data_IF_979105381704
#
_entry.id   IF_979105381704
#
_cell.length_a   1.000
_cell.length_b   1.000
_cell.length_c   1.000
_cell.angle_alpha   90.00
_cell.angle_beta   90.00
_cell.angle_gamma   90.00
#
_symmetry.space_group_name_H-M   'P 1'
#
loop_
_entity.id
_entity.type
_entity.pdbx_description
1 polymer ?
#
# COMPACT_ATOMS: atom_id res chain seq x y z
N UNK A 1 -5.28 3.21 7.88
CA UNK A 1 -5.55 3.97 9.48
C UNK A 1 -3.65 4.62 9.18
N UNK A 2 -3.70 5.82 9.44
CA UNK A 2 -2.44 6.57 10.05
C UNK A 2 -2.96 7.28 11.72
N UNK A 3 -1.60 8.06 12.33
CA UNK A 3 -1.68 8.37 13.19
C UNK A 3 -1.12 9.76 12.75
N UNK A 4 -2.13 10.69 13.26
CA UNK A 4 -0.81 12.13 12.72
C UNK A 4 -1.34 13.48 13.80
N UNK A 5 -0.51 13.35 14.77
CA UNK A 5 -0.44 14.11 15.68
C UNK A 5 -0.65 13.11 16.77
N UNK A 6 -2.02 13.86 17.59
CA UNK A 6 -2.62 12.78 18.64
C UNK A 6 -4.27 12.00 18.35
N UNK A 7 -3.95 12.16 17.13
CA UNK A 7 -5.38 11.51 16.22
C UNK A 7 -4.62 10.35 15.68
N UNK A 8 -5.77 9.33 15.58
CA UNK A 8 -5.83 8.15 14.50
C UNK A 8 -6.84 8.53 13.83
N UNK A 9 -6.40 8.75 12.71
CA UNK A 9 -7.35 8.51 11.55
C UNK A 9 -7.71 7.51 10.90
N UNK A 10 -8.79 7.06 10.87
CA UNK A 10 -9.46 5.35 10.68
C UNK A 10 -9.88 5.69 9.48
N UNK A 11 -9.63 5.34 8.44
CA UNK A 11 -10.46 4.66 7.08
C UNK A 11 -11.37 3.79 6.88
N UNK A 12 -13.29 4.20 6.85
CA UNK A 12 -13.79 3.32 6.85
C UNK A 12 -14.64 3.54 5.72
N UNK A 13 -14.07 2.44 4.68
CA UNK A 13 -14.66 2.28 3.06
C UNK A 13 -15.83 1.92 2.88
N UNK A 14 -16.37 1.16 3.06
CA UNK A 14 -17.88 0.82 3.43
C UNK A 14 -18.71 1.75 3.74
N UNK A 15 -18.61 2.71 4.59
CA UNK A 15 -19.29 4.00 4.83
C UNK A 15 -19.04 5.55 4.52
N UNK A 16 -17.79 5.50 3.31
CA UNK A 16 -17.36 6.52 2.94
C UNK A 16 -17.20 7.52 3.83
N UNK A 17 -16.24 7.91 4.68
CA UNK A 17 -15.86 8.58 5.74
C UNK A 17 -14.62 7.85 6.12
N UNK A 18 -14.35 8.99 7.19
CA UNK A 18 -12.93 8.49 8.36
C UNK A 18 -13.42 9.27 9.67
N UNK A 19 -13.26 8.09 10.38
CA UNK A 19 -13.35 8.48 11.95
C UNK A 19 -12.28 8.97 11.94
N UNK A 20 -11.55 10.01 13.16
CA UNK A 20 -11.06 10.14 13.68
C UNK A 20 -11.11 10.48 15.35
N UNK A 21 -10.24 9.62 16.16
CA UNK A 21 -10.04 9.47 17.27
C UNK A 21 -8.60 9.67 18.05
N UNK A 22 -9.04 10.35 19.12
CA UNK A 22 -7.70 10.77 19.94
C UNK A 22 -6.78 9.17 20.17
N UNK A 23 -5.76 9.46 20.52
CA UNK A 23 -5.08 8.02 20.58
C UNK A 23 -4.69 7.82 22.18
N UNK A 24 -4.89 8.72 23.11
CA UNK A 24 -4.42 8.67 24.64
C UNK A 24 -5.77 8.28 25.03
N UNK A 25 -6.80 9.27 24.96
CA UNK A 25 -8.39 9.13 25.36
C UNK A 25 -8.81 7.88 24.86
N UNK A 26 -8.66 7.44 23.42
CA UNK A 26 -9.57 6.56 22.77
C UNK A 26 -10.75 7.19 22.46
N UNK A 27 -10.68 8.52 22.54
CA UNK A 27 -12.68 9.27 22.33
C UNK A 27 -12.48 9.57 21.20
N UNK A 28 -13.81 9.13 20.43
CA UNK A 28 -14.30 10.25 19.03
C UNK A 28 -13.42 11.72 19.23
N UNK A 29 -13.27 12.07 18.25
CA UNK A 29 -12.84 13.36 17.61
C UNK A 29 -14.08 14.23 16.53
N UNK A 30 -13.93 13.95 15.44
CA UNK A 30 -14.70 14.57 14.70
C UNK A 30 -14.51 13.49 13.46
N UNK A 31 -15.54 13.43 12.44
CA UNK A 31 -15.77 12.44 11.31
C UNK A 31 -15.61 13.54 10.29
N UNK A 32 -14.66 12.89 9.14
CA UNK A 32 -14.68 13.69 8.07
C UNK A 32 -15.58 12.69 6.54
N UNK A 33 -16.75 13.88 6.03
CA UNK A 33 -17.51 13.23 5.21
C UNK A 33 -17.12 13.42 4.23
N UNK A 34 -18.16 13.20 2.88
CA UNK A 34 -17.91 13.43 1.46
C UNK A 34 -16.93 12.33 0.35
N UNK A 35 -16.89 11.31 1.55
CA UNK A 35 -16.02 10.65 0.32
C UNK A 35 -16.64 9.58 -0.44
N UNK A 36 -16.18 8.80 -1.17
CA UNK A 36 -16.68 8.31 -1.92
C UNK A 36 -16.04 6.35 -1.67
N UNK A 37 -15.16 6.31 -2.01
CA UNK A 37 -14.94 5.06 -1.70
C UNK A 37 -13.29 5.33 -0.86
N UNK A 38 -13.08 5.67 -0.30
CA UNK A 38 -11.65 5.99 0.32
C UNK A 38 -10.58 4.73 1.07
N UNK A 39 -9.58 4.36 0.70
CA UNK A 39 -8.83 3.59 0.71
C UNK A 39 -7.45 3.68 1.86
N UNK A 40 -6.75 4.79 1.68
CA UNK A 40 -5.34 5.42 2.56
C UNK A 40 -5.81 6.74 2.68
N UNK A 41 -4.82 6.96 3.75
CA UNK A 41 -4.68 8.42 4.45
C UNK A 41 -3.29 8.83 4.45
N UNK A 42 -3.12 9.48 3.83
CA UNK A 42 -1.36 10.04 3.89
C UNK A 42 -0.60 11.70 4.42
N UNK A 43 -0.69 11.65 5.48
CA UNK A 43 0.16 12.92 5.83
C UNK A 43 1.31 13.90 4.78
N UNK A 44 0.71 14.61 4.22
CA UNK A 44 1.66 15.11 3.40
C UNK A 44 2.47 16.40 4.19
N UNK A 45 1.75 17.64 4.96
CA UNK A 45 2.30 18.47 5.59
C UNK A 45 2.30 18.07 6.92
N UNK A 46 2.15 19.73 7.89
CA UNK A 46 1.45 19.54 9.19
C UNK A 46 -0.16 19.96 9.18
N UNK A 47 -0.34 19.97 7.60
CA UNK A 47 -1.88 20.90 7.69
C UNK A 47 -2.83 20.07 7.01
N UNK A 48 -1.70 19.78 5.87
CA UNK A 48 -2.37 18.80 4.65
C UNK A 48 -2.46 17.13 4.44
N UNK A 49 -3.28 16.11 4.04
CA UNK A 49 -3.64 15.23 4.18
C UNK A 49 -3.96 15.05 3.07
N UNK A 50 -3.52 13.50 2.13
CA UNK A 50 -4.33 13.41 0.58
C UNK A 50 -4.91 12.03 1.23
N UNK A 51 -6.23 11.52 0.92
CA UNK A 51 -6.82 10.48 0.89
C UNK A 51 -7.25 9.87 -0.56
N UNK A 52 -6.87 8.44 -0.71
CA UNK A 52 -7.18 8.21 -1.91
C UNK A 52 -8.44 7.61 -2.16
N UNK A 53 -9.29 7.80 -3.08
CA UNK A 53 -10.38 7.04 -3.18
C UNK A 53 -10.88 6.71 -4.35
N UNK A 54 -10.92 5.42 -4.51
CA UNK A 54 -11.77 4.72 -5.41
C UNK A 54 -13.12 5.85 -6.64
N UNK A 55 -13.64 6.03 -5.54
CA UNK A 55 -14.90 6.28 -6.53
C UNK A 55 -14.74 7.36 -7.39
N UNK A 56 -13.75 8.30 -6.76
CA UNK A 56 -13.35 9.47 -8.08
C UNK A 56 -12.24 9.36 -8.67
N UNK A 57 -11.29 7.88 -8.86
CA UNK A 57 -10.37 7.78 -9.14
C UNK A 57 -8.93 8.86 -8.88
N UNK A 58 -9.02 9.53 -7.81
CA UNK A 58 -8.26 10.50 -7.34
C UNK A 58 -8.13 10.54 -5.49
N UNK A 59 -7.41 11.15 -5.61
CA UNK A 59 -7.11 11.66 -4.54
C UNK A 59 -8.48 13.07 -3.61
N UNK A 60 -8.59 12.97 -2.54
CA UNK A 60 -9.33 13.85 -1.44
C UNK A 60 -7.97 14.64 -0.93
N UNK A 61 -7.61 16.19 -1.49
CA UNK A 61 -6.77 17.16 -0.66
C UNK A 61 -7.97 17.14 0.80
N UNK A 62 -6.98 16.91 1.66
CA UNK A 62 -7.88 17.23 3.40
C UNK A 62 -7.13 18.24 4.28
N UNK A 63 -7.78 19.61 4.49
CA UNK A 63 -6.94 20.54 5.63
C UNK A 63 -7.36 19.43 6.92
N UNK A 64 -6.20 19.72 7.79
CA UNK A 64 -6.07 18.87 9.18
C UNK A 64 -6.38 19.56 9.67
N UNK A 65 -6.60 21.07 9.84
CA UNK A 65 -7.05 22.19 10.96
C UNK A 65 -8.08 21.99 10.67
N UNK A 66 -9.02 21.81 9.91
CA UNK A 66 -10.89 21.70 9.78
C UNK A 66 -11.40 20.68 9.45
N UNK A 67 -10.92 19.52 9.10
CA UNK A 67 -10.85 17.78 9.23
C UNK A 67 -11.91 17.52 7.97
N UNK A 68 -11.66 18.55 6.83
CA UNK A 68 -12.25 18.64 5.17
C UNK A 68 -11.85 18.52 4.28
N UNK A 69 -12.47 18.60 3.01
CA UNK A 69 -11.99 18.07 2.33
C UNK A 69 -11.84 19.82 1.20
N UNK A 70 -10.75 19.92 0.89
CA UNK A 70 -10.79 21.21 0.04
C UNK A 70 -10.24 21.21 -1.30
N UNK A 71 -9.95 20.08 -2.21
CA UNK A 71 -9.61 20.09 -3.40
C UNK A 71 -9.67 18.54 -3.58
N UNK A 72 -9.35 18.23 -5.08
CA UNK A 72 -9.48 17.03 -5.85
C UNK A 72 -7.71 17.04 -6.77
N UNK A 73 -7.51 15.69 -6.72
CA UNK A 73 -6.13 15.72 -7.59
C UNK A 73 -7.04 14.37 -8.50
N UNK A 74 -6.78 14.19 -9.92
CA UNK A 74 -6.36 12.79 -10.64
C UNK A 74 -5.83 12.18 -10.63
N UNK A 75 -5.71 11.27 -10.27
CA UNK A 75 -4.82 10.13 -10.43
C UNK A 75 -4.57 9.02 -11.78
N UNK A 76 -4.68 7.72 -11.60
CA UNK A 76 -4.97 6.14 -12.00
C UNK A 76 -6.17 6.53 -11.63
N UNK A 77 -7.12 5.05 -12.53
CA UNK A 77 -7.89 3.68 -11.18
C UNK A 77 -7.69 3.07 -10.72
N UNK A 78 -8.60 3.66 -9.70
CA UNK A 78 -8.20 2.57 -7.87
C UNK A 78 -7.11 2.70 -7.49
N UNK A 79 -6.83 4.28 -6.96
CA UNK A 79 -5.44 5.07 -5.90
C UNK A 79 -5.38 4.27 -4.69
N UNK A 80 -4.61 3.44 -4.36
CA UNK A 80 -4.24 2.81 -3.32
C UNK A 80 -3.47 3.37 -2.16
N UNK A 81 -2.30 2.71 -1.77
CA UNK A 81 -1.45 3.34 -0.67
C UNK A 81 -0.16 3.92 -1.72
N UNK A 82 -0.21 4.79 -0.66
CA UNK A 82 0.93 6.42 -0.82
C UNK A 82 2.34 6.47 -0.22
N UNK A 83 3.38 7.10 -0.80
CA UNK A 83 4.38 7.28 0.17
C UNK A 83 4.56 8.69 -0.24
N UNK A 84 5.27 9.61 1.04
CA UNK A 84 5.58 10.66 1.04
C UNK A 84 7.02 10.42 1.45
N UNK A 85 7.70 11.21 -0.47
CA UNK A 85 9.23 11.53 -0.39
C UNK A 85 9.85 12.58 -1.13
N UNK A 86 10.20 13.73 0.13
CA UNK A 86 10.60 14.76 -0.28
C UNK A 86 9.35 15.53 -0.25
N UNK A 87 9.31 16.52 -1.48
CA UNK A 87 8.04 17.05 -1.94
C UNK A 87 6.77 16.44 -3.19
N UNK A 88 7.13 15.28 -2.79
CA UNK A 88 6.89 14.31 -3.98
C UNK A 88 5.91 12.96 -2.99
N UNK A 89 4.27 13.03 -3.14
CA UNK A 89 3.53 11.71 -3.19
C UNK A 89 3.49 10.66 -4.26
N UNK A 90 3.93 9.48 -3.84
CA UNK A 90 3.61 8.32 -5.03
C UNK A 90 2.41 7.53 -4.73
N UNK A 91 1.60 7.31 -5.55
CA UNK A 91 0.69 6.79 -5.40
C UNK A 91 0.14 5.35 -6.34
N UNK A 92 0.01 4.55 -6.30
CA UNK A 92 -0.11 3.34 -6.40
C UNK A 92 -1.65 3.33 -7.10
N UNK A 93 -2.16 2.87 -8.33
CA UNK A 93 -3.23 2.67 -9.22
C UNK A 93 -3.33 1.41 -9.19
N UNK A 94 -4.25 0.61 -8.29
CA UNK A 94 -4.58 -0.54 -8.73
C UNK A 94 -5.42 -1.18 -9.59
N UNK A 95 -5.87 -0.22 -9.96
CA UNK A 95 -7.43 -0.52 -10.95
C UNK A 95 -9.03 -0.19 -10.33
N UNK A 96 -8.54 -0.47 -9.05
CA UNK A 96 -9.77 -0.75 -8.63
C UNK A 96 -11.08 -1.37 -8.97
N UNK A 97 -12.30 -1.09 -10.01
CA UNK A 97 -12.61 -2.49 -10.38
C UNK A 97 -12.56 -2.86 -12.03
N UNK A 98 -11.27 -2.28 -12.26
CA UNK A 98 -10.26 -2.40 -13.58
C UNK A 98 -9.15 -3.21 -13.50
N UNK A 99 -8.08 -2.44 -14.61
CA UNK A 99 -6.75 -2.77 -14.65
C UNK A 99 -6.55 -1.62 -14.50
N UNK A 100 -5.05 -0.97 -13.45
CA UNK A 100 -4.17 0.13 -14.07
C UNK A 100 -2.80 -0.78 -13.72
N UNK A 101 -1.94 0.31 -14.58
CA UNK A 101 -0.13 -0.20 -13.80
C UNK A 101 0.69 0.69 -13.93
N UNK A 102 -0.20 1.86 -12.86
CA UNK A 102 0.79 3.06 -12.85
C UNK A 102 0.84 3.45 -11.45
N UNK A 103 2.25 4.30 -11.18
CA UNK A 103 2.49 5.11 -9.99
C UNK A 103 2.15 6.28 -10.28
N UNK A 104 1.44 7.35 -10.21
CA UNK A 104 1.34 8.78 -10.10
C UNK A 104 2.05 9.24 -9.13
N UNK A 105 2.73 10.27 -9.40
CA UNK A 105 4.36 11.13 -8.80
C UNK A 105 3.08 12.71 -8.82
N UNK A 106 2.57 13.36 -7.58
CA UNK A 106 2.00 14.60 -7.67
C UNK A 106 2.83 15.22 -6.49
N UNK A 107 3.19 16.34 -7.06
CA UNK A 107 3.51 17.83 -6.33
C UNK A 107 2.54 17.92 -5.17
N UNK A 108 3.58 17.84 -4.22
CA UNK A 108 2.39 18.25 -2.78
C UNK A 108 2.43 19.94 -2.49
N UNK A 109 3.23 20.65 -3.05
CA UNK A 109 3.35 22.02 -2.89
C UNK A 109 1.99 22.95 -3.55
N UNK A 110 2.06 22.19 -5.02
CA UNK A 110 0.69 22.79 -6.07
C UNK A 110 -0.48 21.90 -6.12
N UNK A 111 -0.55 20.44 -5.42
CA UNK A 111 -1.62 19.26 -5.82
C UNK A 111 -1.95 18.69 -6.83
N UNK A 112 -0.42 18.85 -7.43
CA UNK A 112 -0.55 18.59 -9.67
C UNK A 112 -0.38 17.71 -9.75
N UNK A 113 -0.17 16.90 -10.42
CA UNK A 113 -0.05 14.80 -11.34
C UNK A 113 1.33 15.91 -11.60
N UNK A 114 2.24 15.01 -11.62
CA UNK A 114 3.69 15.60 -12.03
C UNK A 114 3.80 14.64 -13.21
N UNK A 115 3.90 13.19 -12.96
CA UNK A 115 4.33 11.87 -14.24
C UNK A 115 2.95 11.16 -13.85
N UNK A 116 2.94 10.00 -14.41
CA UNK A 116 2.96 8.78 -14.55
C UNK A 116 3.85 7.70 -14.66
N UNK A 117 4.60 6.89 -13.91
CA UNK A 117 5.26 5.44 -13.81
C UNK A 117 4.41 4.44 -14.14
N UNK A 118 4.56 3.41 -15.60
CA UNK A 118 4.62 2.41 -15.94
C UNK A 118 5.37 1.50 -14.90
N UNK A 119 4.31 0.28 -13.85
CA UNK A 119 5.21 -0.98 -13.15
C UNK A 119 4.34 -1.98 -13.77
N UNK A 120 4.33 -3.15 -13.44
CA UNK A 120 3.64 -4.11 -13.00
C UNK A 120 2.14 -3.86 -13.00
N UNK A 121 1.26 -4.66 -13.39
CA UNK A 121 0.02 -5.03 -13.06
C UNK A 121 -0.40 -4.70 -12.35
N UNK A 122 -1.87 -3.86 -11.30
CA UNK A 122 -2.08 -3.74 -9.98
C UNK A 122 -0.88 -3.36 -9.18
N UNK A 123 -0.28 -2.35 -9.26
CA UNK A 123 0.04 -1.77 -7.73
C UNK A 123 -0.22 -1.40 -6.76
N UNK A 124 0.16 -2.12 -5.59
CA UNK A 124 -0.74 -2.59 -4.29
C UNK A 124 -0.24 -2.26 -3.06
N UNK A 125 1.56 -1.60 -3.45
CA UNK A 125 2.26 -1.89 -2.16
C UNK A 125 3.76 -0.79 -2.82
N UNK A 126 3.86 0.25 -1.87
CA UNK A 126 5.00 0.91 -1.74
C UNK A 126 5.67 1.23 -0.99
N UNK A 127 7.20 1.23 -0.80
CA UNK A 127 8.05 1.73 0.31
C UNK A 127 9.12 2.41 0.13
N UNK A 128 9.68 2.90 0.68
CA UNK A 128 11.52 3.54 0.83
C UNK A 128 12.48 2.38 1.25
N UNK A 129 13.68 2.60 0.19
CA UNK A 129 14.70 1.94 0.40
C UNK A 129 15.82 3.00 1.50
N UNK A 130 16.66 2.32 2.63
CA UNK A 130 17.97 2.85 2.96
C UNK A 130 18.85 4.01 1.72
N UNK A 131 18.64 3.42 0.36
CA UNK A 131 19.25 4.46 -0.42
C UNK A 131 18.46 5.53 -1.38
N UNK A 132 17.07 5.74 -0.73
CA UNK A 132 16.06 6.53 -1.00
C UNK A 132 15.35 5.91 -2.64
N UNK A 133 15.27 4.95 -2.71
CA UNK A 133 14.95 4.77 -3.76
C UNK A 133 13.17 3.63 -3.84
N UNK A 134 12.23 3.95 -4.31
CA UNK A 134 11.18 3.72 -4.03
C UNK A 134 11.29 2.01 -4.57
N UNK A 135 10.49 1.53 -3.62
CA UNK A 135 10.01 0.15 -4.33
C UNK A 135 8.95 0.09 -4.18
N UNK A 136 7.96 -0.73 -5.00
CA UNK A 136 6.49 -0.75 -5.83
C UNK A 136 6.11 -2.47 -5.84
N UNK A 137 4.99 -3.02 -4.73
CA UNK A 137 4.83 -4.34 -5.49
C UNK A 137 3.55 -4.06 -6.27
N UNK A 138 3.71 -5.11 -7.27
CA UNK A 138 2.25 -4.66 -8.42
C UNK A 138 1.74 -6.24 -7.88
N UNK A 139 0.44 -6.54 -7.76
CA UNK A 139 -0.13 -8.01 -7.85
C UNK A 139 -0.27 -9.10 -9.01
N UNK A 140 -0.07 -8.26 -10.04
CA UNK A 140 -0.65 -8.95 -11.31
C UNK A 140 -2.40 -9.11 -11.75
N UNK A 141 -2.31 -9.52 -12.88
CA UNK A 141 -4.10 -9.39 -12.89
C UNK A 141 -3.98 -10.70 -13.23
N UNK A 142 -5.63 -11.30 -12.88
CA UNK A 142 -6.27 -12.54 -13.52
C UNK A 142 -7.47 -12.22 -14.21
N UNK A 143 -7.43 -12.86 -14.90
CA UNK A 143 -8.96 -12.64 -15.86
C UNK A 143 -9.50 -14.27 -16.13
N UNK A 144 -11.20 -14.18 -15.92
CA UNK A 144 -11.92 -15.28 -15.50
C UNK A 144 -12.87 -15.24 -16.59
N UNK A 145 -13.06 -16.09 -17.07
CA UNK A 145 -14.52 -16.18 -18.14
C UNK A 145 -15.57 -16.07 -16.93
N UNK A 146 -17.25 -15.97 -17.79
CA UNK A 146 -18.27 -16.80 -16.75
C UNK A 146 -18.55 -18.04 -16.30
N UNK A 147 -17.89 -18.61 -15.99
CA UNK A 147 -17.24 -19.85 -15.63
C UNK A 147 -16.04 -20.21 -14.11
N UNK A 148 -15.60 -19.13 -13.99
CA UNK A 148 -14.47 -18.78 -13.26
C UNK A 148 -13.35 -19.56 -13.40
N UNK A 149 -13.22 -19.90 -15.12
CA UNK A 149 -11.72 -20.28 -15.81
C UNK A 149 -10.86 -18.95 -16.10
N UNK A 150 -10.10 -19.08 -15.57
CA UNK A 150 -8.83 -18.59 -15.63
C UNK A 150 -8.32 -18.75 -17.33
N UNK A 151 -8.68 -16.82 -17.65
CA UNK A 151 -8.40 -17.11 -19.22
C UNK A 151 -7.01 -16.37 -20.06
N UNK A 152 -6.76 -15.15 -18.90
CA UNK A 152 -5.63 -14.68 -19.05
C UNK A 152 -4.71 -14.58 -17.89
N UNK A 153 -3.55 -14.13 -17.66
CA UNK A 153 -3.07 -13.90 -16.15
C UNK A 153 -1.49 -13.49 -16.69
N UNK A 154 -1.14 -12.25 -15.84
CA UNK A 154 -0.08 -11.26 -15.83
C UNK A 154 0.28 -11.76 -14.29
N UNK A 155 2.14 -11.47 -13.86
CA UNK A 155 2.63 -12.28 -13.05
C UNK A 155 2.87 -11.09 -12.34
N UNK A 156 3.09 -11.01 -10.84
CA UNK A 156 3.54 -10.09 -10.07
C UNK A 156 4.37 -9.04 -10.66
N UNK A 157 5.22 -8.49 -9.80
CA UNK A 157 6.18 -7.42 -10.03
C UNK A 157 6.80 -7.03 -8.76
N UNK A 158 7.88 -6.86 -8.72
CA UNK A 158 9.20 -5.94 -8.00
C UNK A 158 9.53 -5.17 -8.33
N UNK A 159 9.10 -3.60 -8.72
CA UNK A 159 9.82 -2.94 -9.29
C UNK A 159 10.48 -1.31 -8.38
N UNK A 160 11.98 -1.63 -8.72
CA UNK A 160 12.65 -0.32 -8.02
C UNK A 160 12.48 1.20 -8.88
N UNK A 161 11.91 2.18 -8.50
CA UNK A 161 12.20 3.55 -8.89
C UNK A 161 12.75 4.55 -8.35
N UNK A 162 14.02 5.21 -9.20
CA UNK A 162 14.26 6.05 -8.93
C UNK A 162 13.77 7.56 -8.15
N UNK A 163 13.78 7.85 -6.92
CA UNK A 163 13.04 9.48 -6.75
C UNK A 163 13.29 10.62 -7.45
N UNK A 164 14.31 10.35 -7.87
CA UNK A 164 15.23 11.53 -8.74
C UNK A 164 14.54 12.31 -9.76
N UNK A 165 14.68 11.11 -10.48
CA UNK A 165 14.42 10.82 -12.21
C UNK A 165 13.07 10.47 -12.48
N UNK A 166 12.31 9.74 -11.59
CA UNK A 166 10.85 9.14 -11.44
C UNK A 166 11.33 8.12 -12.85
N UNK A 167 12.20 7.38 -13.12
CA UNK A 167 11.86 6.31 -13.80
C UNK A 167 12.74 4.93 -13.30
N UNK A 168 11.83 3.79 -13.71
CA UNK A 168 12.25 2.61 -13.29
C UNK A 168 13.02 1.88 -13.69
N UNK A 169 14.03 1.83 -12.97
CA UNK A 169 15.80 1.35 -12.25
C UNK A 169 16.13 0.08 -12.86
N UNK A 170 14.98 -1.08 -12.01
CA UNK A 170 15.29 -2.37 -12.05
C UNK A 170 13.55 -2.96 -11.94
N UNK A 171 13.29 -4.08 -12.36
CA UNK A 171 11.99 -4.70 -11.48
C UNK A 171 12.48 -6.58 -11.81
N UNK A 172 11.93 -7.10 -10.94
CA UNK A 172 11.83 -8.73 -10.62
C UNK A 172 10.11 -9.12 -10.73
N UNK A 173 10.24 -9.98 -11.70
CA UNK A 173 9.14 -10.53 -12.36
C UNK A 173 9.06 -11.51 -11.55
N UNK A 174 7.60 -11.99 -10.87
CA UNK A 174 7.29 -13.19 -10.16
C UNK A 174 7.16 -14.58 -10.93
N UNK A 175 6.86 -15.80 -11.07
CA UNK A 175 6.28 -16.79 -11.81
C UNK A 175 4.77 -16.18 -12.13
N UNK A 176 4.00 -17.10 -13.14
CA UNK A 176 2.85 -16.58 -13.41
C UNK A 176 1.91 -17.54 -12.27
N UNK A 177 1.00 -17.26 -11.60
CA UNK A 177 -0.08 -17.80 -10.75
C UNK A 177 0.49 -17.04 -9.04
N UNK A 178 1.99 -16.15 -9.53
CA UNK A 178 2.06 -15.65 -7.86
C UNK A 178 1.37 -14.30 -7.88
N UNK A 179 0.51 -13.45 -6.95
CA UNK A 179 -0.50 -12.25 -6.59
C UNK A 179 0.37 -11.98 -5.29
N UNK A 180 1.87 -11.62 -5.52
CA UNK A 180 1.88 -11.00 -4.00
C UNK A 180 1.39 -9.53 -3.73
N UNK A 181 1.23 -9.10 -2.28
CA UNK A 181 0.43 -7.94 -1.22
C UNK A 181 1.23 -7.95 -0.16
N UNK A 182 0.81 -6.64 0.19
CA UNK A 182 1.84 -6.64 1.85
C UNK A 182 2.69 -6.27 1.80
N UNK A 183 3.79 -5.06 0.66
CA UNK A 183 5.28 -4.99 1.10
C UNK A 183 5.35 -4.24 2.18
N UNK A 184 6.54 -4.81 3.02
CA UNK A 184 6.99 -4.10 3.94
C UNK A 184 8.63 -3.91 4.07
N UNK A 185 9.29 -3.05 4.50
CA UNK A 185 10.39 -2.83 4.84
C UNK A 185 11.54 -3.02 5.97
N UNK A 186 12.51 -3.97 6.40
CA UNK A 186 12.84 -3.74 7.75
C UNK A 186 13.38 -2.32 8.24
N UNK A 187 13.36 -2.01 9.72
CA UNK A 187 13.60 -0.68 10.44
C UNK A 187 15.32 -0.15 9.43
N UNK A 188 15.81 -1.01 9.12
CA UNK A 188 17.74 -0.58 8.07
C UNK A 188 17.21 -0.24 6.36
N UNK A 189 15.99 -0.18 5.90
CA UNK A 189 15.90 0.13 4.86
C UNK A 189 16.51 -1.03 3.52
N UNK A 190 16.89 -2.43 4.03
CA UNK A 190 17.27 -2.77 3.32
C UNK A 190 16.95 -4.56 2.94
N UNK A 191 15.94 -4.85 3.27
CA UNK A 191 15.15 -6.16 3.63
C UNK A 191 13.57 -5.87 3.25
N UNK A 192 13.23 -6.34 1.94
CA UNK A 192 11.69 -6.49 2.09
C UNK A 192 10.89 -7.80 2.18
N UNK A 193 9.60 -7.79 2.95
CA UNK A 193 9.24 -8.96 2.91
C UNK A 193 7.67 -8.10 2.32
N UNK A 194 7.08 -9.46 1.93
CA UNK A 194 5.76 -9.65 1.16
C UNK A 194 4.96 -10.70 1.40
N UNK A 195 3.67 -10.95 0.95
CA UNK A 195 2.80 -12.21 0.99
C UNK A 195 3.26 -12.66 -0.47
N UNK A 196 3.15 -13.97 -0.89
CA UNK A 196 3.22 -14.09 -2.28
C UNK A 196 2.31 -15.42 -2.10
N UNK A 197 2.19 -16.00 -3.62
CA UNK A 197 1.91 -17.30 -4.22
C UNK A 197 -0.07 -17.14 -4.40
N UNK A 198 -0.74 -17.80 -4.91
CA UNK A 198 -2.06 -18.23 -5.47
C UNK A 198 -2.75 -17.81 -4.47
N UNK A 199 -3.57 -19.41 -3.89
CA UNK A 199 -4.70 -19.40 -3.23
C UNK A 199 -4.15 -19.09 -1.44
N UNK A 200 -3.26 -19.87 -1.50
CA UNK A 200 -2.59 -19.55 0.02
C UNK A 200 -1.16 -19.14 -0.02
N UNK A 201 -1.57 -17.79 0.44
CA UNK A 201 0.07 -17.18 0.55
C UNK A 201 0.72 -17.14 1.80
N UNK A 202 2.36 -17.27 1.28
CA UNK A 202 3.66 -17.50 2.29
C UNK A 202 4.06 -16.31 2.64
N UNK A 203 5.05 -15.99 3.60
CA UNK A 203 5.87 -14.48 3.83
C UNK A 203 6.94 -14.81 3.28
N UNK A 204 7.76 -14.00 2.09
CA UNK A 204 9.12 -14.15 1.30
C UNK A 204 9.77 -12.65 1.52
N UNK A 205 11.15 -13.12 1.53
CA UNK A 205 12.21 -11.97 1.39
C UNK A 205 13.00 -11.61 0.15
N UNK A 206 13.36 -9.94 -0.06
CA UNK A 206 13.88 -9.96 -1.41
C UNK A 206 14.88 -9.05 -0.32
N UNK A 207 16.00 -9.50 -0.26
CA UNK A 207 17.35 -8.56 0.38
C UNK A 207 18.10 -7.59 -1.36
N UNK A 208 17.64 -6.17 -0.90
CA UNK A 208 17.95 -5.44 -1.92
C UNK A 208 19.39 -5.16 -2.08
N UNK A 209 20.11 -5.24 -1.57
CA UNK A 209 21.89 -5.67 -1.61
C UNK A 209 22.30 -6.06 -2.91
N UNK A 210 21.60 -7.63 -2.62
CA UNK A 210 22.43 -8.35 -3.44
C UNK A 210 21.23 -8.82 -4.90
N UNK A 211 19.73 -8.17 -4.66
CA UNK A 211 19.24 -8.66 -5.81
C UNK A 211 18.56 -10.10 -5.62
N UNK A 212 18.37 -10.87 -4.13
CA UNK A 212 18.07 -12.29 -3.96
C UNK A 212 16.67 -12.15 -3.06
N UNK A 213 15.99 -12.60 -3.86
CA UNK A 213 14.43 -12.82 -3.50
C UNK A 213 14.60 -14.75 -3.04
N UNK A 214 14.11 -15.09 -1.67
CA UNK A 214 14.31 -15.90 -0.78
C UNK A 214 13.96 -17.03 -1.68
N UNK A 215 14.14 -18.24 -1.75
CA UNK A 215 13.88 -19.10 -2.48
C UNK A 215 12.60 -20.12 -1.65
N UNK A 216 12.45 -19.80 -0.63
CA UNK A 216 11.33 -20.54 0.41
C UNK A 216 10.68 -19.45 0.90
N UNK A 217 9.60 -19.29 1.60
CA UNK A 217 9.22 -18.74 2.64
C UNK A 217 9.62 -18.75 3.61
N UNK A 218 9.55 -17.70 4.21
CA UNK A 218 10.50 -17.43 5.52
C UNK A 218 9.10 -17.41 6.44
N UNK A 219 7.90 -17.39 6.70
CA UNK A 219 6.93 -17.70 7.19
C UNK A 219 5.79 -18.02 6.39
N UNK A 220 5.74 -19.53 6.50
CA UNK A 220 4.78 -20.21 5.97
C UNK A 220 3.22 -19.77 6.82
N UNK A 221 2.31 -19.35 6.62
CA UNK A 221 1.52 -18.35 6.64
C UNK A 221 0.62 -17.45 5.98
N UNK A 222 -0.25 -17.42 5.49
CA UNK A 222 -1.30 -16.40 5.42
C UNK A 222 -1.83 -15.34 6.25
N UNK A 223 -1.54 -14.00 5.66
CA UNK A 223 -1.96 -13.05 6.68
C UNK A 223 -3.09 -12.39 5.89
N UNK A 224 -3.68 -11.37 6.79
CA UNK A 224 -4.61 -10.31 6.02
C UNK A 224 -4.02 -9.07 5.90
N UNK A 225 -2.76 -8.93 6.64
CA UNK A 225 -2.15 -7.77 6.03
C UNK A 225 -0.45 -7.91 6.67
N UNK A 226 0.85 -7.54 6.84
CA UNK A 226 2.11 -7.05 7.03
C UNK A 226 2.09 -6.32 8.09
N UNK A 227 2.91 -6.04 8.47
CA UNK A 227 3.46 -4.73 9.35
C UNK A 227 5.23 -5.26 9.94
N UNK A 228 5.53 -4.28 10.19
CA UNK A 228 7.31 -4.28 10.20
C UNK A 228 7.38 -3.31 11.47
N UNK A 229 7.79 -3.34 12.72
CA UNK A 229 8.65 -2.69 13.88
C UNK A 229 9.61 -2.88 14.87
N UNK A 230 10.55 -2.46 14.66
CA UNK A 230 11.28 -3.08 16.44
C UNK A 230 12.27 -4.30 15.94
N UNK A 231 12.79 -4.81 14.43
CA UNK A 231 13.25 -5.63 13.87
C UNK A 231 12.06 -6.82 14.25
N UNK A 232 10.89 -6.78 13.87
CA UNK A 232 9.52 -7.86 14.07
C UNK A 232 8.88 -7.73 12.94
N UNK A 233 8.42 -9.01 12.12
CA UNK A 233 7.39 -8.80 11.40
C UNK A 233 6.17 -8.94 11.75
N UNK A 234 5.01 -8.23 12.06
CA UNK A 234 3.42 -8.65 12.36
C UNK A 234 2.92 -9.02 11.22
N UNK A 235 1.89 -9.87 11.24
CA UNK A 235 1.16 -10.50 10.63
C UNK A 235 -0.40 -10.53 11.34
N UNK A 236 -1.27 -10.13 10.40
CA UNK A 236 -2.84 -10.03 10.86
C UNK A 236 -4.05 -11.53 10.43
N UNK A 237 -4.57 -11.89 11.22
CA UNK A 237 -5.35 -13.04 10.86
C UNK A 237 -6.60 -12.49 11.11
N UNK A 238 -7.74 -13.07 10.13
CA UNK A 238 -9.30 -12.77 9.95
C UNK A 238 -9.41 -13.68 9.74
N UNK A 239 -10.01 -14.39 10.61
CA UNK A 239 -10.40 -15.86 10.77
C UNK A 239 -11.48 -16.10 9.74
N UNK A 240 -12.74 -14.88 9.82
CA UNK A 240 -14.40 -15.50 9.54
C UNK A 240 -14.73 -13.94 9.28
N UNK A 241 -14.51 -12.33 9.40
CA UNK A 241 -14.78 -11.26 9.46
C UNK A 241 -15.91 -11.01 10.56
N UNK A 242 -16.50 -12.00 11.31
CA UNK A 242 -17.45 -11.92 12.62
C UNK A 242 -16.72 -12.07 14.00
N UNK A 243 -15.79 -12.94 14.24
CA UNK A 243 -15.12 -13.49 15.25
C UNK A 243 -13.74 -12.75 15.24
N UNK A 244 -13.27 -12.28 16.91
CA UNK A 244 -11.83 -11.83 16.89
C UNK A 244 -10.46 -12.25 16.18
N UNK A 245 -9.71 -11.23 15.32
CA UNK A 245 -8.54 -11.56 14.82
C UNK A 245 -7.60 -12.16 15.63
N UNK A 246 -6.41 -12.49 15.34
CA UNK A 246 -5.44 -12.77 16.07
C UNK A 246 -4.18 -11.64 15.05
N UNK A 247 -3.37 -11.25 15.85
CA UNK A 247 -1.55 -10.93 16.05
C UNK A 247 -0.72 -11.69 16.20
N UNK A 248 -0.14 -12.20 14.91
CA UNK A 248 1.52 -12.66 15.50
C UNK A 248 2.69 -12.02 15.43
N UNK A 249 3.59 -12.07 16.44
CA UNK A 249 4.84 -11.65 15.95
C UNK A 249 6.30 -12.37 15.58
N UNK A 250 6.74 -12.06 15.14
CA UNK A 250 7.58 -12.77 14.17
C UNK A 250 9.45 -12.22 14.52
N UNK A 251 10.61 -13.37 14.44
CA UNK A 251 11.49 -12.10 13.93
C UNK A 251 11.83 -12.34 12.48
N UNK A 252 12.70 -11.76 12.42
CA UNK A 252 13.33 -11.51 10.59
C UNK A 252 13.66 -13.00 10.20
N UNK A 253 13.75 -13.91 11.08
CA UNK A 253 14.16 -15.42 10.27
C UNK A 253 12.65 -16.15 10.11
N UNK A 254 11.37 -15.22 10.76
CA UNK A 254 10.32 -16.05 10.40
C UNK A 254 9.87 -16.99 11.88
N UNK A 255 10.74 -16.82 12.72
CA UNK A 255 10.18 -17.71 14.05
C UNK A 255 9.07 -17.24 15.14
N UNK A 256 8.14 -17.59 15.52
CA UNK A 256 7.07 -17.17 16.42
C UNK A 256 7.69 -16.78 17.70
N UNK A 257 7.19 -15.39 18.24
CA UNK A 257 7.74 -15.12 19.34
C UNK A 257 6.49 -15.40 19.97
#
# INVERSE_FOLDING_TARGET
MQIINDNAYIVVNNSSKIEVANIDSMTYTTTINGLTSPRYILQVSQQKAYVSDWGIGGLHVIDLNTNSTISTINTGQGPEKMLLKGNKAYVCNVGGFGLDNKVSVIDIDNDMLITNISVGDKPNSIVEDESGNIWVLSGGNTEYDANWNVIAETPGELTKINSETNSVEASVVFEVGDHPKDLIIDDNGNTLYFSNGSWSKSVYSFNIYNNMLSTNPIINKSFYSLGFNDNHIFGTDVKDYVQNGWSYKYNTSGVLL
#
